data_IF_635412957310
#
_entry.id   IF_635412957310
#
_cell.length_a   1.000
_cell.length_b   1.000
_cell.length_c   1.000
_cell.angle_alpha   90.00
_cell.angle_beta   90.00
_cell.angle_gamma   90.00
#
_symmetry.space_group_name_H-M   'P 1'
#
loop_
_entity.id
_entity.type
_entity.pdbx_description
1 polymer ?
#
# COMPACT_ATOMS: atom_id res chain seq x y z
N UNK A 1 -3.46 -22.83 8.11
CA UNK A 1 -3.23 -23.09 9.96
C UNK A 1 -3.28 -21.46 10.02
N UNK A 2 -3.72 -20.78 11.13
CA UNK A 2 -3.72 -19.85 11.93
C UNK A 2 -2.29 -19.84 12.52
N UNK A 3 -1.30 -18.81 12.58
CA UNK A 3 -0.58 -19.05 13.23
C UNK A 3 -0.71 -18.21 15.67
N UNK A 4 -0.05 -18.62 15.89
CA UNK A 4 -0.46 -18.29 17.38
C UNK A 4 -0.53 -16.63 17.20
N UNK A 5 -1.56 -16.16 18.27
CA UNK A 5 -0.99 -14.67 18.40
C UNK A 5 0.08 -14.26 18.73
N UNK A 6 1.13 -13.14 18.44
CA UNK A 6 2.05 -13.17 19.61
C UNK A 6 1.48 -12.27 20.96
N UNK A 7 3.12 -12.19 21.29
CA UNK A 7 2.32 -11.21 22.33
C UNK A 7 3.18 -9.87 21.62
N UNK A 8 4.11 -10.13 20.67
CA UNK A 8 4.46 -8.30 19.99
C UNK A 8 3.60 -7.27 20.22
N UNK A 9 4.39 -6.33 20.02
CA UNK A 9 3.56 -5.07 20.62
C UNK A 9 2.56 -4.64 19.31
N UNK A 10 1.40 -4.03 18.98
CA UNK A 10 0.73 -3.70 18.36
C UNK A 10 1.44 -2.02 18.17
N UNK A 11 2.79 -1.78 17.95
CA UNK A 11 3.22 -0.93 17.40
C UNK A 11 4.89 -1.37 17.01
N UNK A 12 5.39 -0.33 15.94
CA UNK A 12 6.69 -0.55 15.53
C UNK A 12 7.90 -0.86 16.48
N UNK A 13 8.33 -1.43 15.86
CA UNK A 13 10.27 -1.74 16.80
C UNK A 13 11.04 -0.38 16.66
N UNK A 14 10.59 1.07 16.15
CA UNK A 14 11.45 2.03 16.03
C UNK A 14 10.23 2.70 15.92
N UNK A 15 10.00 3.41 17.11
CA UNK A 15 8.78 4.78 17.85
C UNK A 15 9.39 5.80 17.32
N UNK A 16 10.74 6.26 17.61
CA UNK A 16 11.38 7.31 17.04
C UNK A 16 10.82 7.56 15.78
N UNK A 17 10.97 6.88 14.58
CA UNK A 17 11.00 6.97 13.27
C UNK A 17 9.37 7.62 12.93
N UNK A 18 8.32 6.96 14.14
CA UNK A 18 7.21 7.30 13.44
C UNK A 18 6.72 9.54 13.66
N UNK A 19 5.81 9.77 12.88
CA UNK A 19 5.83 11.05 12.85
C UNK A 19 4.71 11.43 13.21
N UNK A 20 4.54 12.80 14.19
CA UNK A 20 3.42 13.00 14.58
C UNK A 20 2.91 14.04 13.69
N UNK A 21 1.93 14.15 13.26
CA UNK A 21 1.61 15.23 11.83
C UNK A 21 1.66 16.84 12.28
N UNK A 22 0.98 17.03 13.99
CA UNK A 22 1.04 18.66 14.37
C UNK A 22 2.90 19.01 14.09
N UNK A 23 3.43 18.21 13.86
CA UNK A 23 5.18 18.81 14.34
C UNK A 23 6.01 18.55 12.95
N UNK A 24 5.16 17.41 12.07
CA UNK A 24 5.69 17.29 10.69
C UNK A 24 5.61 17.58 9.61
N UNK A 25 6.77 18.31 9.09
CA UNK A 25 6.73 19.67 8.32
C UNK A 25 6.36 19.18 6.88
N UNK A 26 6.97 17.71 6.58
CA UNK A 26 7.57 17.67 5.16
C UNK A 26 5.87 16.68 4.70
N UNK A 27 5.78 16.65 3.28
CA UNK A 27 4.65 15.97 2.33
C UNK A 27 4.70 14.40 3.32
N UNK A 28 3.61 13.70 3.30
CA UNK A 28 2.97 12.42 3.69
C UNK A 28 3.35 11.32 2.10
N UNK A 29 3.13 12.04 1.54
CA UNK A 29 3.71 11.19 0.12
C UNK A 29 4.74 11.45 -0.37
N UNK A 30 5.33 10.58 -0.51
CA UNK A 30 7.20 10.47 -1.18
C UNK A 30 7.35 10.30 -2.35
N UNK A 31 7.83 10.94 -3.18
CA UNK A 31 8.42 10.05 -4.13
C UNK A 31 9.35 8.72 -3.80
N UNK A 32 8.76 7.84 -4.74
CA UNK A 32 9.18 6.25 -4.77
C UNK A 32 11.18 6.50 -5.40
N UNK A 33 11.65 6.01 -3.79
CA UNK A 33 12.62 6.35 -4.35
C UNK A 33 13.71 4.76 -5.01
N UNK A 34 12.49 3.61 -5.04
CA UNK A 34 13.36 2.30 -5.41
C UNK A 34 13.79 2.38 -6.85
N UNK A 35 15.17 2.17 -6.89
CA UNK A 35 15.68 2.08 -8.42
C UNK A 35 15.02 1.10 -9.24
N UNK A 36 14.16 -0.25 -8.48
CA UNK A 36 13.53 -0.94 -9.73
C UNK A 36 12.20 -0.04 -10.44
N UNK A 37 11.81 0.64 -10.09
CA UNK A 37 10.93 1.64 -10.29
C UNK A 37 11.24 2.33 -11.64
N UNK A 38 12.39 3.40 -11.19
CA UNK A 38 13.04 4.29 -12.26
C UNK A 38 14.24 4.42 -11.66
N UNK A 39 15.73 4.29 -12.67
CA UNK A 39 17.27 5.07 -12.14
C UNK A 39 17.15 7.00 -12.43
N UNK A 40 16.02 7.24 -12.53
CA UNK A 40 15.68 8.44 -12.39
C UNK A 40 15.46 9.36 -11.29
N UNK A 41 15.51 10.49 -11.44
CA UNK A 41 15.33 11.17 -9.93
C UNK A 41 13.71 11.07 -9.38
N UNK A 42 12.93 11.01 -11.02
CA UNK A 42 11.08 11.12 -10.87
C UNK A 42 11.23 9.87 -11.12
N UNK A 43 10.39 8.86 -10.21
CA UNK A 43 9.92 8.16 -11.22
C UNK A 43 8.74 8.02 -11.56
N UNK A 44 9.02 7.87 -13.16
CA UNK A 44 7.61 7.88 -14.08
C UNK A 44 7.47 6.99 -15.18
N UNK A 45 6.33 5.94 -14.92
CA UNK A 45 5.89 4.97 -15.37
C UNK A 45 6.41 5.51 -17.00
N UNK A 46 6.67 4.45 -17.60
CA UNK A 46 7.44 4.19 -19.35
C UNK A 46 6.63 3.42 -20.18
N UNK A 47 5.49 2.50 -20.19
CA UNK A 47 4.96 2.10 -20.64
C UNK A 47 3.32 1.67 -20.08
N UNK A 48 2.15 1.02 -21.03
CA UNK A 48 0.91 1.08 -21.00
C UNK A 48 0.33 1.82 -20.29
N UNK A 49 -1.14 1.84 -20.00
CA UNK A 49 -2.19 3.01 -19.93
C UNK A 49 -2.03 4.48 -18.90
N UNK A 50 -0.96 3.98 -17.87
CA UNK A 50 -0.30 4.98 -16.82
C UNK A 50 1.10 5.59 -17.44
N UNK A 51 1.20 5.30 -18.83
CA UNK A 51 2.21 5.78 -19.00
C UNK A 51 2.92 7.56 -18.98
N UNK A 52 3.86 7.61 -18.29
CA UNK A 52 3.74 9.55 -17.82
C UNK A 52 3.84 9.79 -17.08
N UNK A 53 2.55 8.73 -16.23
CA UNK A 53 2.50 9.07 -14.37
C UNK A 53 3.53 8.71 -13.57
N UNK A 54 3.31 9.78 -12.68
CA UNK A 54 4.80 9.86 -11.52
C UNK A 54 4.38 9.04 -10.44
N UNK A 55 4.90 7.98 -9.39
CA UNK A 55 4.87 7.74 -8.77
C UNK A 55 5.40 7.78 -6.93
N UNK A 56 4.28 7.92 -6.20
CA UNK A 56 4.40 8.18 -4.92
C UNK A 56 4.04 7.38 -3.63
N UNK A 57 4.59 7.33 -2.89
CA UNK A 57 4.32 6.02 -1.86
C UNK A 57 4.02 6.87 -0.48
N UNK A 58 3.28 6.25 0.17
CA UNK A 58 2.79 6.09 1.47
C UNK A 58 3.45 5.48 2.49
N UNK A 59 3.93 5.56 4.07
CA UNK A 59 4.12 4.69 4.74
C UNK A 59 3.70 4.71 6.09
N UNK A 60 2.67 4.26 6.04
CA UNK A 60 2.48 4.28 7.82
C UNK A 60 3.38 3.45 9.01
N UNK A 61 2.64 3.78 10.06
CA UNK A 61 2.98 3.14 11.22
C UNK A 61 2.70 1.32 11.31
N UNK A 62 3.51 0.43 11.00
CA UNK A 62 3.45 -1.19 10.96
C UNK A 62 2.97 -1.46 12.10
N UNK A 63 1.92 -2.27 12.33
CA UNK A 63 1.62 -2.99 13.89
C UNK A 63 0.50 -2.43 14.03
N UNK A 64 0.44 -0.87 14.19
CA UNK A 64 -0.09 0.02 14.51
C UNK A 64 -1.64 -0.25 13.86
N UNK A 65 -1.61 0.28 12.08
CA UNK A 65 -2.35 -0.22 11.11
C UNK A 65 -2.73 -1.24 10.06
N UNK A 66 -2.01 -2.34 10.67
CA UNK A 66 -2.20 -3.79 10.55
C UNK A 66 -3.03 -4.44 11.38
N UNK A 67 -3.51 -5.43 10.15
CA UNK A 67 -4.75 -6.48 11.33
C UNK A 67 -3.55 -7.35 12.08
N UNK A 68 -4.11 -7.70 13.60
CA UNK A 68 -3.72 -8.81 14.34
C UNK A 68 -3.32 -10.20 13.37
N UNK A 69 -3.95 -10.39 12.76
CA UNK A 69 -3.97 -11.80 11.89
C UNK A 69 -2.96 -11.68 11.14
N UNK A 70 -2.20 -10.36 10.21
CA UNK A 70 -1.42 -10.34 9.60
C UNK A 70 -0.69 -11.48 9.61
N UNK A 71 -0.31 -12.30 8.51
CA UNK A 71 0.44 -13.88 8.46
C UNK A 71 2.08 -13.27 8.32
N UNK A 72 2.77 -12.02 8.27
CA UNK A 72 3.93 -11.45 8.42
C UNK A 72 4.27 -10.55 9.77
N UNK A 73 3.33 -10.65 10.76
CA UNK A 73 3.04 -9.87 12.07
C UNK A 73 4.50 -9.89 12.83
N UNK A 74 5.31 -11.39 12.92
CA UNK A 74 6.54 -11.36 13.52
C UNK A 74 7.93 -11.09 12.40
N UNK A 75 8.27 -11.40 11.40
CA UNK A 75 8.92 -11.37 10.68
C UNK A 75 8.65 -9.69 9.34
N UNK A 76 7.83 -9.06 10.03
CA UNK A 76 7.10 -7.73 9.23
C UNK A 76 8.35 -7.09 8.37
N UNK A 77 8.35 -6.45 7.09
CA UNK A 77 9.61 -6.11 6.18
C UNK A 77 9.65 -4.83 6.89
N UNK A 78 8.67 -4.32 7.75
CA UNK A 78 9.63 -2.80 8.53
C UNK A 78 10.41 -3.45 9.34
N UNK A 79 10.45 -4.54 9.91
CA UNK A 79 11.50 -4.65 10.90
C UNK A 79 13.18 -4.21 10.39
N UNK A 80 13.19 -4.23 9.10
CA UNK A 80 14.38 -4.21 8.55
C UNK A 80 14.83 -2.83 8.20
N UNK A 81 13.70 -1.86 8.39
CA UNK A 81 13.61 -0.65 7.90
C UNK A 81 13.90 0.85 9.23
N UNK A 82 14.80 0.70 9.38
CA UNK A 82 15.23 1.77 10.52
C UNK A 82 15.00 2.62 10.47
N UNK A 83 14.93 3.48 9.41
CA UNK A 83 15.40 4.55 8.39
C UNK A 83 14.29 5.14 8.42
N UNK A 84 13.14 4.40 7.94
CA UNK A 84 11.86 4.89 6.91
C UNK A 84 11.11 5.49 8.29
N UNK A 85 10.84 7.13 7.41
CA UNK A 85 9.68 7.59 8.26
C UNK A 85 8.29 6.97 8.84
N UNK A 86 7.57 6.90 9.29
CA UNK A 86 6.52 6.32 9.77
C UNK A 86 5.48 7.27 9.97
N UNK A 87 4.22 7.42 9.16
CA UNK A 87 3.39 8.24 9.52
C UNK A 87 2.22 7.51 10.11
N UNK A 88 2.01 8.50 11.42
CA UNK A 88 1.11 8.57 12.45
C UNK A 88 -0.51 8.28 11.37
N UNK A 89 -1.77 7.37 11.81
CA UNK A 89 -2.90 7.26 11.04
C UNK A 89 -3.73 7.92 12.26
N UNK A 90 -5.03 8.65 11.25
CA UNK A 90 -5.77 9.55 12.21
C UNK A 90 -6.25 10.51 10.73
N UNK A 91 -7.38 11.46 11.36
CA UNK A 91 -8.10 12.43 10.48
C UNK A 91 -6.87 13.73 10.23
N UNK A 92 -5.86 13.94 11.08
CA UNK A 92 -4.90 15.08 10.35
C UNK A 92 -4.06 14.45 8.96
N UNK A 93 -3.79 12.75 8.94
CA UNK A 93 -3.45 12.62 8.02
C UNK A 93 -3.94 12.06 6.90
N UNK A 94 -5.41 12.19 6.61
CA UNK A 94 -6.62 12.21 6.00
C UNK A 94 -6.99 13.37 5.20
N UNK A 95 -6.54 14.23 6.28
CA UNK A 95 -6.54 15.64 5.55
C UNK A 95 -5.30 16.27 4.85
N UNK A 96 -4.11 15.89 5.34
CA UNK A 96 -3.13 16.32 4.27
C UNK A 96 -2.91 15.10 3.17
N UNK A 97 -3.37 14.09 3.02
CA UNK A 97 -3.75 13.41 1.83
C UNK A 97 -4.18 13.69 0.63
N UNK A 98 -5.48 14.42 1.39
CA UNK A 98 -6.69 15.13 0.03
C UNK A 98 -5.74 16.45 -0.54
N UNK A 99 -5.41 17.16 0.56
CA UNK A 99 -4.22 18.51 -0.01
C UNK A 99 -3.07 18.06 -1.32
N UNK A 100 -2.68 16.97 -0.80
CA UNK A 100 -1.20 16.85 -1.17
C UNK A 100 -1.69 15.84 -2.76
N UNK A 101 -2.57 14.87 -2.91
CA UNK A 101 -3.21 14.50 -3.69
C UNK A 101 -3.60 15.35 -4.95
N UNK A 102 -4.43 16.08 -4.36
CA UNK A 102 -5.19 17.60 -5.24
C UNK A 102 -3.60 18.40 -5.59
N UNK A 103 -2.86 18.58 -5.31
CA UNK A 103 -1.93 19.17 -5.42
C UNK A 103 -0.81 18.42 -6.88
N UNK A 104 -0.68 17.37 -6.22
CA UNK A 104 0.42 16.34 -7.67
C UNK A 104 -0.57 15.95 -8.47
N UNK A 105 -2.34 16.23 -8.49
CA UNK A 105 -2.79 15.62 -9.53
C UNK A 105 -3.22 16.81 -10.20
N UNK A 106 -3.00 18.14 -10.22
CA UNK A 106 -2.49 19.74 -10.82
C UNK A 106 -1.82 19.41 -11.32
N UNK A 107 -0.56 18.62 -10.77
CA UNK A 107 0.78 19.39 -11.12
C UNK A 107 1.03 18.32 -12.40
N UNK A 108 0.77 16.97 -12.29
CA UNK A 108 1.33 15.89 -13.28
C UNK A 108 -0.22 15.61 -13.90
N UNK A 109 0.60 14.69 -15.17
CA UNK A 109 -0.13 14.65 -15.90
C UNK A 109 -1.00 13.30 -15.47
N UNK A 110 -0.58 12.35 -14.62
CA UNK A 110 -1.09 11.42 -13.40
C UNK A 110 -0.41 10.84 -12.40
N UNK A 111 -0.59 10.55 -11.27
CA UNK A 111 -0.02 10.31 -9.98
C UNK A 111 -0.75 8.62 -9.65
N UNK A 112 0.57 8.07 -9.52
CA UNK A 112 0.04 6.22 -8.43
C UNK A 112 0.77 6.28 -7.49
N UNK A 113 0.35 6.12 -6.19
CA UNK A 113 0.00 6.27 -5.22
C UNK A 113 0.06 4.72 -4.79
N UNK A 114 1.59 4.25 -4.42
CA UNK A 114 1.52 3.02 -3.55
C UNK A 114 1.23 3.00 -2.09
N UNK A 115 -0.05 2.18 -1.72
CA UNK A 115 -0.37 1.94 -0.39
C UNK A 115 -0.05 0.48 -0.11
N UNK A 116 0.59 0.38 1.04
CA UNK A 116 1.72 1.55 1.76
C UNK A 116 2.76 0.41 1.44
N UNK A 117 4.03 1.25 1.65
CA UNK A 117 5.22 1.08 1.77
C UNK A 117 5.20 -0.08 3.38
N UNK A 118 5.06 0.36 4.13
CA UNK A 118 4.73 -0.55 5.60
C UNK A 118 3.28 0.53 5.77
N UNK A 119 2.73 -0.61 7.20
CA UNK A 119 1.35 -0.65 7.29
C UNK A 119 0.14 -1.19 6.45
N UNK A 120 -0.91 -0.97 6.87
CA UNK A 120 -2.33 -0.87 6.02
C UNK A 120 -3.38 0.08 6.21
N UNK A 121 -4.48 -0.63 5.89
CA UNK A 121 -5.78 0.24 5.78
C UNK A 121 -6.04 -0.03 7.13
N UNK A 122 -6.81 1.06 8.35
CA UNK A 122 -7.00 1.13 9.04
C UNK A 122 -8.25 1.42 9.54
N UNK A 123 -8.84 1.66 8.63
CA UNK A 123 -10.48 2.02 9.20
C UNK A 123 -11.31 1.83 7.73
N UNK A 124 -12.46 1.44 7.46
CA UNK A 124 -13.57 1.54 6.65
C UNK A 124 -13.24 3.10 5.96
N UNK A 125 -13.60 4.36 6.46
CA UNK A 125 -13.21 5.95 6.62
C UNK A 125 -12.34 5.69 5.45
N UNK A 126 -10.97 5.33 5.66
CA UNK A 126 -10.24 5.51 5.01
C UNK A 126 -9.54 5.28 4.07
N UNK A 127 -10.70 3.73 3.44
CA UNK A 127 -11.07 3.43 2.41
C UNK A 127 -11.99 3.98 1.45
N UNK A 128 -12.52 4.76 2.06
CA UNK A 128 -13.77 5.39 1.49
C UNK A 128 -13.03 6.82 1.06
N UNK A 129 -12.11 7.39 1.45
CA UNK A 129 -10.78 8.40 1.28
C UNK A 129 -10.64 8.16 -0.23
N UNK A 130 -9.79 7.03 -0.33
CA UNK A 130 -9.19 6.46 -1.42
C UNK A 130 -10.58 6.52 -2.59
N UNK A 131 -11.36 6.11 -2.31
CA UNK A 131 -12.63 5.89 -2.97
C UNK A 131 -13.13 7.32 -3.30
N UNK A 132 -13.26 8.65 -2.57
CA UNK A 132 -13.54 9.39 -2.76
C UNK A 132 -12.44 10.58 -3.66
N UNK A 133 -10.84 10.27 -3.67
CA UNK A 133 -10.17 10.66 -4.40
C UNK A 133 -10.07 10.61 -5.92
N UNK A 134 -10.28 8.95 -6.36
CA UNK A 134 -10.34 8.41 -7.49
C UNK A 134 -11.66 8.76 -8.10
N UNK A 135 -12.82 9.15 -7.64
CA UNK A 135 -13.73 9.72 -8.32
C UNK A 135 -13.71 11.22 -8.25
N UNK A 136 -12.82 11.43 -7.62
CA UNK A 136 -12.54 13.28 -8.02
C UNK A 136 -11.41 13.80 -9.03
N UNK A 137 -10.50 12.74 -8.96
CA UNK A 137 -9.34 12.95 -9.68
C UNK A 137 -8.78 11.94 -10.42
N UNK A 138 -9.23 11.67 -12.41
CA UNK A 138 -9.37 11.14 -13.30
C UNK A 138 -7.95 10.71 -13.21
N UNK A 139 -6.74 11.31 -13.23
CA UNK A 139 -5.34 11.28 -13.50
C UNK A 139 -4.64 10.47 -11.64
N UNK A 140 -5.51 10.40 -10.81
CA UNK A 140 -5.04 9.27 -9.68
C UNK A 140 -5.09 7.94 -10.14
N UNK A 141 -3.98 6.90 -9.69
CA UNK A 141 -4.64 5.53 -9.61
C UNK A 141 -3.72 5.05 -8.31
N UNK A 142 -4.10 3.69 -7.44
CA UNK A 142 -3.38 3.50 -6.68
C UNK A 142 -3.26 1.95 -6.79
N UNK A 143 -2.65 1.48 -5.66
CA UNK A 143 -1.83 0.49 -6.01
C UNK A 143 -1.48 -0.17 -4.42
N UNK A 144 -1.73 -1.53 -3.95
CA UNK A 144 -0.65 -1.88 -2.88
C UNK A 144 -1.39 -3.17 -2.59
N UNK A 145 -1.10 -3.34 -1.22
CA UNK A 145 -1.76 -5.15 -0.48
C UNK A 145 -1.71 -4.55 0.35
N UNK A 146 -3.05 -5.75 0.91
CA UNK A 146 -3.36 -5.30 2.63
C UNK A 146 -3.30 -6.75 2.79
N UNK A 147 -3.45 -6.80 4.62
CA UNK A 147 -3.36 -8.35 5.25
C UNK A 147 -4.66 -8.34 5.90
N UNK A 148 -5.57 -7.66 5.27
CA UNK A 148 -7.03 -7.33 5.75
C UNK A 148 -7.53 -8.53 5.66
N UNK A 149 -8.42 -9.01 6.39
CA UNK A 149 -9.60 -10.22 5.72
C UNK A 149 -10.21 -9.48 4.75
N UNK A 150 -10.28 -10.51 3.76
CA UNK A 150 -11.42 -10.53 2.27
C UNK A 150 -12.70 -10.51 2.74
N UNK A 151 -13.37 -10.69 3.81
CA UNK A 151 -14.28 -10.83 4.36
C UNK A 151 -14.74 -9.75 5.63
N UNK A 152 -13.68 -8.81 6.04
CA UNK A 152 -14.08 -7.93 7.25
C UNK A 152 -14.45 -6.65 6.64
N UNK A 153 -14.77 -5.87 7.62
CA UNK A 153 -15.47 -4.71 7.05
C UNK A 153 -14.71 -3.53 6.12
N UNK A 154 -13.34 -4.16 6.52
CA UNK A 154 -12.79 -3.08 5.50
C UNK A 154 -11.72 -3.96 4.16
N UNK A 155 -11.96 -5.23 4.09
CA UNK A 155 -12.07 -6.16 3.16
C UNK A 155 -13.56 -6.12 2.61
N UNK A 156 -14.09 -5.83 3.02
CA UNK A 156 -15.09 -5.11 2.17
C UNK A 156 -15.35 -4.05 1.38
N UNK A 157 -14.85 -3.15 1.88
CA UNK A 157 -14.95 -1.94 1.06
C UNK A 157 -13.69 -1.45 0.25
N UNK A 158 -12.65 -2.14 0.47
CA UNK A 158 -11.88 -2.16 -0.50
C UNK A 158 -12.30 -3.09 -1.68
N UNK A 159 -12.66 -4.32 -1.81
CA UNK A 159 -13.94 -4.76 -2.79
C UNK A 159 -14.52 -3.86 -3.43
N UNK A 160 -15.38 -3.04 -2.73
CA UNK A 160 -16.24 -2.23 -3.38
C UNK A 160 -15.72 -0.87 -4.53
N UNK A 161 -14.31 -0.52 -3.49
CA UNK A 161 -14.07 0.17 -4.62
C UNK A 161 -12.72 -0.66 -5.47
N UNK A 162 -12.62 -1.68 -5.96
CA UNK A 162 -11.78 -2.48 -6.57
C UNK A 162 -13.04 -2.57 -8.20
N UNK A 163 -14.27 -3.46 -7.14
CA UNK A 163 -15.37 -3.27 -8.09
C UNK A 163 -15.94 -1.89 -9.45
N UNK A 164 -15.55 -0.30 -8.64
CA UNK A 164 -15.95 0.89 -9.00
C UNK A 164 -14.31 1.28 -9.85
N UNK A 165 -13.86 0.70 -9.37
CA UNK A 165 -12.54 1.91 -9.92
C UNK A 165 -11.58 0.43 -10.55
N UNK A 166 -11.35 -0.34 -10.86
CA UNK A 166 -10.74 -1.87 -10.80
C UNK A 166 -9.20 -1.39 -11.76
N UNK A 167 -9.71 -0.39 -12.89
CA UNK A 167 -8.62 -0.22 -14.02
C UNK A 167 -7.84 0.83 -12.81
N UNK A 168 -7.96 1.80 -12.04
CA UNK A 168 -7.15 2.65 -11.30
C UNK A 168 -6.52 2.63 -9.69
N UNK A 169 -7.75 1.18 -8.96
CA UNK A 169 -7.22 0.74 -8.12
C UNK A 169 -7.20 -0.35 -7.97
N UNK A 170 -5.90 -1.15 -7.74
CA UNK A 170 -5.53 -2.71 -7.28
C UNK A 170 -5.05 -2.97 -6.39
N UNK A 171 -5.90 -3.02 -5.58
CA UNK A 171 -5.25 -3.44 -3.97
C UNK A 171 -5.37 -5.34 -3.77
N UNK A 172 -4.00 -5.89 -3.41
CA UNK A 172 -4.16 -7.67 -3.34
C UNK A 172 -4.36 -7.70 -1.84
N UNK A 173 -4.81 -8.73 -1.40
CA UNK A 173 -5.31 -9.54 -0.76
C UNK A 173 -4.05 -10.20 -0.11
N UNK A 174 -2.80 -10.44 0.66
CA UNK A 174 -1.89 -11.16 1.15
C UNK A 174 -2.16 -12.14 1.21
N UNK A 175 -1.70 -13.22 0.54
CA UNK A 175 -1.49 -14.75 1.45
C UNK A 175 -3.15 -15.11 1.70
N UNK A 176 -3.73 -14.58 0.52
CA UNK A 176 -5.27 -15.18 0.65
C UNK A 176 -5.32 -16.05 -0.56
N UNK A 177 -5.30 -17.04 -0.94
CA UNK A 177 -4.99 -17.85 -2.44
C UNK A 177 -6.47 -18.45 -2.39
N UNK A 178 -7.57 -18.76 -1.95
CA UNK A 178 -8.93 -19.06 -2.44
C UNK A 178 -10.04 -17.51 -2.30
N UNK A 179 -9.13 -16.30 -2.28
CA UNK A 179 -10.21 -15.54 -2.97
C UNK A 179 -9.66 -14.25 -4.16
N UNK A 180 -10.28 -13.93 -4.81
CA UNK A 180 -9.98 -12.83 -6.08
C UNK A 180 -9.11 -11.66 -5.83
N UNK A 181 -7.91 -11.41 -6.42
CA UNK A 181 -6.92 -9.87 -6.38
C UNK A 181 -6.39 -10.55 -5.01
N UNK A 182 -5.70 -11.96 -4.96
CA UNK A 182 -4.79 -11.70 -4.30
C UNK A 182 -3.22 -11.85 -4.51
N UNK A 183 -2.83 -11.59 -3.88
CA UNK A 183 -1.10 -12.25 -3.96
C UNK A 183 -0.55 -12.28 -2.77
N UNK A 184 -0.44 -14.41 -2.95
CA UNK A 184 0.40 -15.00 -2.62
C UNK A 184 1.87 -15.59 -2.33
N UNK A 185 2.54 -15.89 -0.72
CA UNK A 185 3.72 -16.60 -0.87
C UNK A 185 4.07 -17.59 -2.15
N UNK A 186 4.95 -17.68 -2.57
CA UNK A 186 5.37 -19.18 -3.18
C UNK A 186 5.48 -20.13 -1.98
N UNK A 187 5.85 -19.69 -1.06
CA UNK A 187 6.10 -20.99 0.36
C UNK A 187 5.11 -21.50 0.96
N UNK A 188 3.48 -20.43 0.14
CA UNK A 188 2.12 -20.86 0.95
C UNK A 188 1.32 -21.51 -0.03
N UNK A 189 1.45 -21.35 -1.36
CA UNK A 189 0.70 -21.16 -2.65
C UNK A 189 1.43 -21.82 -3.65
N UNK A 190 0.90 -22.83 -4.03
CA UNK A 190 1.65 -23.64 -5.41
C UNK A 190 0.72 -22.83 -6.82
N UNK A 191 1.82 -21.70 -7.65
CA UNK A 191 0.83 -21.47 -8.44
C UNK A 191 0.31 -22.18 -9.57
N UNK A 192 -1.29 -21.99 -9.81
CA UNK A 192 -1.79 -22.49 -11.59
C UNK A 192 -1.30 -21.86 -12.71
N UNK A 193 -1.14 -23.20 -13.34
CA UNK A 193 -0.43 -22.83 -14.57
C UNK A 193 -1.58 -22.07 -15.64
N UNK A 194 -1.24 -20.81 -16.01
CA UNK A 194 -2.42 -20.21 -16.64
C UNK A 194 -3.31 -19.47 -15.73
N UNK A 195 -3.27 -19.31 -14.80
CA UNK A 195 -4.35 -19.13 -13.72
C UNK A 195 -3.23 -17.58 -12.86
N UNK A 196 -1.95 -18.49 -12.55
CA UNK A 196 -1.46 -17.68 -11.57
C UNK A 196 -0.16 -16.93 -12.57
N UNK A 197 -0.16 -15.09 -12.01
CA UNK A 197 1.48 -14.75 -12.56
C UNK A 197 2.65 -14.99 -11.13
N UNK A 198 3.74 -15.58 -11.63
CA UNK A 198 4.86 -15.50 -10.61
C UNK A 198 5.59 -14.47 -10.38
N UNK A 199 5.86 -13.77 -9.36
CA UNK A 199 6.79 -12.71 -9.89
C UNK A 199 8.26 -12.79 -10.42
N UNK A 200 8.71 -12.52 -11.05
CA UNK A 200 9.92 -12.51 -11.68
C UNK A 200 11.33 -12.87 -10.65
N UNK A 201 11.36 -12.06 -9.45
CA UNK A 201 11.78 -11.82 -8.58
C UNK A 201 12.29 -13.03 -7.69
N UNK A 202 10.81 -13.72 -7.82
CA UNK A 202 10.50 -15.08 -7.10
C UNK A 202 10.87 -16.50 -7.64
N UNK A 203 11.27 -15.88 -9.11
CA UNK A 203 11.87 -17.19 -9.76
C UNK A 203 13.25 -17.42 -10.06
N UNK A 204 14.29 -15.95 -9.88
CA UNK A 204 15.76 -15.74 -10.00
C UNK A 204 16.09 -15.04 -11.25
N UNK A 205 14.41 -14.85 -11.79
CA UNK A 205 14.64 -14.35 -13.82
C UNK A 205 14.94 -12.34 -13.42
N UNK A 206 14.64 -12.05 -12.41
CA UNK A 206 14.53 -10.26 -12.39
C UNK A 206 16.37 -10.20 -12.68
N UNK A 207 17.03 -9.73 -13.65
CA UNK A 207 17.98 -9.13 -13.52
C UNK A 207 17.99 -7.93 -13.80
#
# INVERSE_FOLDING_TARGET
MKKAQTNKPAFTMYPKSVKILGEYKHNVLKQSKNAKLSKDRLPVVKKGQFKGYVIYTLTLEERATCPRECYHWDDCYGNNMMFAHRIQHGPELEKRIKAEVAELCGTYRGVIVRLHVLGDFYSVDYVELWQYLLAKFDNLAVWGFTGRSYSSDIGLAIRAVIGGFGARFSVRFSNAPDVAFSANSADLYQPEKGKSLICPEQTGKSE
#
